data_IF_092193916884
#
_entry.id   IF_092193916884
#
_cell.length_a   1.000
_cell.length_b   1.000
_cell.length_c   1.000
_cell.angle_alpha   90.00
_cell.angle_beta   90.00
_cell.angle_gamma   90.00
#
_symmetry.space_group_name_H-M   'P 1'
#
loop_
_entity.id
_entity.type
_entity.pdbx_description
1 polymer ?
#
# COMPACT_ATOMS: atom_id res chain seq x y z
N UNK A 1 -9.22 11.47 3.82
CA UNK A 1 -8.77 12.78 4.08
C UNK A 1 -8.17 14.03 3.56
N UNK A 2 -8.18 14.90 4.01
CA UNK A 2 -7.96 16.35 3.31
C UNK A 2 -6.25 16.24 4.09
N UNK A 3 -5.33 16.66 2.73
CA UNK A 3 -4.22 16.77 2.87
C UNK A 3 -3.58 17.55 3.54
N UNK A 4 -4.44 19.10 3.04
CA UNK A 4 -3.92 20.16 3.49
C UNK A 4 -4.35 20.76 4.76
N UNK A 5 -5.65 19.88 5.52
CA UNK A 5 -6.40 20.62 6.86
C UNK A 5 -6.20 19.04 7.80
N UNK A 6 -5.72 17.98 7.08
CA UNK A 6 -6.06 16.77 8.48
C UNK A 6 -7.40 16.17 8.75
N UNK A 7 -8.25 16.65 8.27
CA UNK A 7 -9.60 16.65 8.33
C UNK A 7 -10.03 15.47 7.52
N UNK A 8 -11.20 14.87 7.86
CA UNK A 8 -12.37 13.74 7.12
C UNK A 8 -12.94 14.83 6.15
N UNK A 9 -12.89 13.97 4.87
CA UNK A 9 -13.74 14.28 3.85
C UNK A 9 -15.01 13.91 4.20
N UNK A 10 -15.86 15.49 3.94
CA UNK A 10 -17.21 15.12 4.06
C UNK A 10 -17.86 15.56 2.53
N UNK A 11 -18.88 14.68 2.25
CA UNK A 11 -19.89 14.49 1.44
C UNK A 11 -21.25 13.82 1.46
N UNK A 12 -21.81 15.22 0.69
CA UNK A 12 -23.56 15.08 1.97
C UNK A 12 -24.06 15.49 2.90
N UNK A 13 -23.04 16.28 3.42
CA UNK A 13 -22.83 16.57 5.46
C UNK A 13 -22.47 15.21 6.44
N UNK A 14 -21.85 13.56 5.92
CA UNK A 14 -21.48 12.75 6.51
C UNK A 14 -20.10 12.64 6.12
N UNK A 15 -18.98 11.92 6.76
CA UNK A 15 -17.72 11.47 6.44
C UNK A 15 -17.88 10.14 5.47
N UNK A 16 -17.24 10.38 4.67
CA UNK A 16 -16.85 9.70 3.41
C UNK A 16 -16.18 8.14 3.98
N UNK A 17 -16.78 6.91 4.10
CA UNK A 17 -16.04 6.10 4.40
C UNK A 17 -16.88 5.12 3.76
N UNK A 18 -15.75 3.83 3.49
CA UNK A 18 -16.00 2.56 2.82
C UNK A 18 -15.46 1.25 3.78
N UNK A 19 -16.27 0.40 4.03
CA UNK A 19 -16.45 -0.57 4.88
C UNK A 19 -16.70 -2.08 3.98
N UNK A 20 -15.86 -3.13 4.06
CA UNK A 20 -16.30 -4.49 3.41
C UNK A 20 -16.03 -5.49 4.42
N UNK A 21 -17.01 -6.80 5.03
CA UNK A 21 -16.42 -7.60 5.31
C UNK A 21 -16.37 -8.72 4.76
N UNK A 22 -15.23 -9.15 4.81
CA UNK A 22 -14.26 -10.23 3.80
C UNK A 22 -14.28 -11.50 5.09
N UNK A 23 -13.71 -13.06 4.22
CA UNK A 23 -13.24 -14.05 4.65
C UNK A 23 -11.86 -14.42 3.94
N UNK A 24 -10.56 -14.11 4.05
CA UNK A 24 -9.71 -14.27 3.70
C UNK A 24 -9.78 -15.75 3.57
N UNK A 25 -9.89 -15.93 1.80
CA UNK A 25 -9.34 -17.54 1.34
C UNK A 25 -7.67 -17.58 1.27
N UNK A 26 -6.89 -17.16 1.06
CA UNK A 26 -5.40 -17.42 1.40
C UNK A 26 -4.68 -16.54 2.27
N UNK A 27 -3.43 -16.62 2.45
CA UNK A 27 -2.97 -16.10 3.91
C UNK A 27 -2.67 -14.71 3.05
N UNK A 28 -2.35 -14.62 1.70
CA UNK A 28 -1.92 -13.36 0.81
C UNK A 28 -2.81 -13.32 -0.07
N UNK A 29 -3.50 -11.76 -0.12
CA UNK A 29 -4.61 -11.78 -1.24
C UNK A 29 -5.07 -10.02 -1.11
N UNK A 30 -5.81 -9.59 -2.42
CA UNK A 30 -6.26 -8.27 -2.82
C UNK A 30 -8.23 -8.02 -1.68
N UNK A 31 -8.56 -7.16 -1.62
CA UNK A 31 -10.41 -6.97 -1.25
C UNK A 31 -10.11 -5.49 -1.85
N UNK A 32 -11.12 -5.53 -2.22
CA UNK A 32 -11.83 -4.67 -2.98
C UNK A 32 -12.97 -3.81 -1.71
N UNK A 33 -12.73 -2.47 -1.34
CA UNK A 33 -13.44 -1.94 -1.18
C UNK A 33 -14.13 -0.26 -1.58
N UNK A 34 -15.46 -0.75 -1.85
CA UNK A 34 -15.73 0.96 -2.74
C UNK A 34 -16.59 1.68 -1.58
N UNK A 35 -16.09 3.29 -2.27
CA UNK A 35 -17.33 3.91 -1.22
C UNK A 35 -17.38 5.54 -2.45
N UNK A 36 -18.62 6.23 -2.32
CA UNK A 36 -18.98 7.10 -3.29
C UNK A 36 -18.60 8.76 -2.65
N UNK A 37 -18.04 9.27 -3.35
CA UNK A 37 -16.89 10.84 -3.01
C UNK A 37 -18.06 12.01 -4.32
N UNK A 38 -18.74 12.83 -3.70
CA UNK A 38 -19.18 13.99 -4.26
C UNK A 38 -17.97 14.73 -4.52
N UNK A 39 -17.31 14.50 -5.42
CA UNK A 39 -15.97 15.32 -6.07
C UNK A 39 -16.08 16.80 -6.12
N UNK A 40 -17.05 17.23 -6.62
CA UNK A 40 -17.90 18.71 -6.85
C UNK A 40 -17.07 19.77 -5.94
N UNK A 41 -16.32 19.28 -4.88
CA UNK A 41 -16.01 20.64 -3.97
C UNK A 41 -14.68 20.30 -3.48
N UNK A 42 -14.15 19.47 -4.41
CA UNK A 42 -12.67 18.76 -4.51
C UNK A 42 -11.65 19.73 -4.94
N UNK A 43 -12.05 20.15 -5.99
CA UNK A 43 -11.34 21.40 -7.38
C UNK A 43 -10.17 21.76 -6.26
N UNK A 44 -9.27 21.07 -6.54
CA UNK A 44 -7.62 21.92 -6.32
C UNK A 44 -7.38 21.49 -5.23
N UNK A 45 -8.05 20.62 -4.27
CA UNK A 45 -7.38 19.78 -3.04
C UNK A 45 -6.91 18.59 -3.46
N UNK A 46 -6.17 17.84 -2.52
CA UNK A 46 -5.59 16.45 -2.50
C UNK A 46 -6.33 15.62 -1.58
N UNK A 47 -6.61 14.31 -1.61
CA UNK A 47 -7.23 13.47 -0.51
C UNK A 47 -6.62 12.33 -0.51
N UNK A 48 -6.45 12.09 0.70
CA UNK A 48 -5.60 10.65 0.55
C UNK A 48 -6.47 9.69 1.43
N UNK A 49 -6.40 8.40 1.02
CA UNK A 49 -7.39 7.57 1.62
C UNK A 49 -6.64 6.96 2.71
N UNK A 50 -7.37 6.32 3.98
CA UNK A 50 -6.60 5.66 5.01
C UNK A 50 -7.54 3.96 4.98
N UNK A 51 -6.52 3.43 5.69
CA UNK A 51 -7.20 1.73 5.88
C UNK A 51 -6.96 1.29 7.56
N UNK A 52 -8.08 0.75 7.64
CA UNK A 52 -8.16 -0.28 8.80
C UNK A 52 -8.50 -1.49 8.75
N UNK A 53 -8.06 -2.31 9.33
CA UNK A 53 -8.41 -4.10 8.92
C UNK A 53 -8.78 -4.41 10.80
N UNK A 54 -10.06 -4.55 10.79
CA UNK A 54 -10.47 -5.17 12.31
C UNK A 54 -10.63 -6.36 11.96
N UNK A 55 -10.74 -7.54 13.21
CA UNK A 55 -10.88 -8.75 13.84
C UNK A 55 -11.76 -8.74 14.86
N UNK A 56 -12.68 -9.35 14.56
CA UNK A 56 -13.60 -9.56 15.94
C UNK A 56 -13.96 -8.34 16.93
N UNK A 57 -14.14 -7.36 16.12
CA UNK A 57 -13.81 -5.91 16.66
C UNK A 57 -13.28 -5.49 17.55
N UNK A 58 -11.60 -6.44 17.02
CA UNK A 58 -10.77 -5.14 17.53
C UNK A 58 -9.76 -4.91 16.01
N UNK A 59 -9.04 -3.64 16.20
CA UNK A 59 -8.45 -3.24 15.29
C UNK A 59 -6.45 -4.09 15.07
N UNK A 60 -6.04 -4.66 13.91
CA UNK A 60 -5.37 -5.72 13.88
C UNK A 60 -4.59 -4.90 12.74
N UNK A 61 -4.19 -4.21 11.92
CA UNK A 61 -3.38 -3.32 10.85
C UNK A 61 -4.00 -2.24 10.68
N UNK A 62 -3.26 -1.43 10.75
CA UNK A 62 -3.70 0.46 10.34
C UNK A 62 -2.67 1.14 9.15
N UNK A 63 -2.81 1.78 8.41
CA UNK A 63 -2.30 1.94 7.33
C UNK A 63 -3.52 3.88 7.32
N UNK A 64 -2.35 4.82 8.24
CA UNK A 64 -2.83 5.83 8.08
C UNK A 64 -1.71 6.94 7.99
N UNK A 65 -1.16 7.21 6.78
CA UNK A 65 0.16 8.03 6.04
C UNK A 65 -0.53 9.45 5.52
N UNK A 66 -0.49 10.38 6.21
CA UNK A 66 -1.12 11.41 5.08
C UNK A 66 -0.25 11.87 4.21
N UNK A 67 0.85 11.17 3.92
CA UNK A 67 1.72 11.96 2.90
C UNK A 67 2.30 10.93 2.08
N UNK A 68 1.55 9.30 2.14
CA UNK A 68 1.60 8.43 1.19
C UNK A 68 0.83 8.89 -0.32
N UNK A 69 2.00 8.84 -1.46
CA UNK A 69 1.70 9.50 -2.61
C UNK A 69 0.77 8.30 -3.05
N UNK A 70 0.83 7.19 -2.69
CA UNK A 70 0.03 5.80 -3.71
C UNK A 70 -1.25 6.06 -3.36
N UNK A 71 -1.52 6.75 -2.32
CA UNK A 71 -2.87 6.54 -1.54
C UNK A 71 -3.54 7.88 -1.87
N UNK A 72 -2.78 9.09 -2.72
CA UNK A 72 -3.53 10.75 -2.55
C UNK A 72 -3.79 10.50 -3.94
N UNK A 73 -5.02 11.16 -4.10
CA UNK A 73 -5.68 11.32 -5.35
C UNK A 73 -5.95 13.36 -5.44
N UNK A 74 -5.45 13.55 -6.36
CA UNK A 74 -5.15 14.83 -6.40
C UNK A 74 -6.30 15.21 -7.66
N UNK A 75 -7.10 16.58 -7.11
CA UNK A 75 -8.85 16.72 -7.85
C UNK A 75 -7.96 18.24 -8.29
N UNK A 76 -7.70 18.21 -10.04
CA UNK A 76 -7.55 19.22 -10.95
C UNK A 76 -8.30 20.13 -10.97
N UNK A 77 -8.40 21.61 -10.56
CA UNK A 77 -9.10 22.94 -10.74
C UNK A 77 -8.90 22.81 -12.13
N UNK A 78 -10.08 23.04 -13.37
CA UNK A 78 -10.13 23.35 -15.26
C UNK A 78 -9.53 24.78 -14.88
N UNK A 79 -8.90 25.00 -15.58
CA UNK A 79 -8.16 26.04 -15.92
C UNK A 79 -8.92 26.90 -16.28
N UNK A 80 -8.42 28.15 -15.51
CA UNK A 80 -9.99 29.58 -16.26
C UNK A 80 -9.76 30.07 -17.58
N UNK A 81 -10.78 30.00 -18.65
CA UNK A 81 -10.58 30.44 -19.53
C UNK A 81 -9.84 32.21 -20.02
N UNK A 82 -9.77 32.77 -19.06
CA UNK A 82 -9.87 34.44 -19.51
C UNK A 82 -8.52 34.55 -18.45
N UNK A 83 -7.17 33.65 -17.81
CA UNK A 83 -6.76 33.47 -17.58
C UNK A 83 -5.22 32.06 -17.56
N UNK A 84 -4.64 31.88 -18.63
CA UNK A 84 -4.57 30.37 -18.71
C UNK A 84 -2.55 30.73 -18.48
N UNK A 85 -2.30 31.66 -17.88
CA UNK A 85 -1.02 31.35 -17.38
C UNK A 85 -0.28 31.35 -16.32
N UNK A 86 -1.37 30.49 -15.45
CA UNK A 86 -1.23 30.38 -13.85
C UNK A 86 -1.12 28.55 -13.85
N UNK A 87 -0.85 27.93 -14.75
CA UNK A 87 -0.45 26.55 -14.90
C UNK A 87 0.90 25.61 -13.95
N UNK A 88 1.98 27.07 -14.00
CA UNK A 88 2.86 26.70 -13.63
C UNK A 88 3.56 26.85 -12.67
N UNK A 89 3.40 25.55 -12.17
CA UNK A 89 3.26 24.47 -10.95
C UNK A 89 2.99 22.92 -11.12
N UNK A 90 2.79 22.40 -12.46
CA UNK A 90 2.72 21.03 -12.79
C UNK A 90 4.17 20.04 -12.29
N UNK A 91 4.05 19.82 -11.30
CA UNK A 91 4.32 18.49 -11.23
C UNK A 91 4.00 17.42 -11.20
N UNK A 92 5.05 16.89 -12.74
CA UNK A 92 4.50 16.01 -13.85
C UNK A 92 3.60 14.88 -13.33
N UNK A 93 2.19 14.43 -13.97
CA UNK A 93 1.30 13.62 -14.11
C UNK A 93 1.66 11.97 -14.77
N UNK A 94 2.23 11.50 -13.58
CA UNK A 94 2.84 10.28 -14.80
C UNK A 94 0.71 9.39 -14.61
N UNK A 95 0.51 9.16 -16.00
CA UNK A 95 -0.67 8.79 -15.90
C UNK A 95 0.41 7.13 -16.50
N UNK A 96 -0.43 5.98 -16.14
CA UNK A 96 0.26 4.25 -15.89
C UNK A 96 0.13 4.08 -17.64
N UNK A 97 0.82 4.47 -18.31
CA UNK A 97 0.56 3.73 -19.73
C UNK A 97 1.31 2.31 -19.65
N UNK A 98 0.63 1.41 -19.79
CA UNK A 98 0.54 0.41 -20.96
C UNK A 98 0.94 -1.24 -20.21
N UNK A 99 -0.02 -1.67 -19.89
CA UNK A 99 0.16 -3.80 -20.41
C UNK A 99 0.23 -4.26 -21.35
N UNK A 100 1.28 -4.83 -21.80
CA UNK A 100 1.61 -6.15 -22.31
C UNK A 100 1.52 -5.73 -23.90
N UNK A 101 2.93 -6.09 -24.73
CA UNK A 101 2.79 -7.09 -25.82
C UNK A 101 4.39 -7.88 -25.41
N UNK A 102 4.31 -8.87 -25.78
CA UNK A 102 5.62 -9.64 -25.47
C UNK A 102 6.07 -10.04 -27.29
N UNK A 103 8.09 -10.39 -27.28
CA UNK A 103 7.93 -11.38 -27.92
C UNK A 103 9.76 -11.31 -28.93
N UNK A 104 10.22 -11.91 -27.97
CA UNK A 104 11.43 -12.40 -28.75
C UNK A 104 12.56 -12.42 -28.94
N UNK A 105 13.73 -13.23 -28.16
CA UNK A 105 15.33 -12.56 -28.40
C UNK A 105 16.24 -13.26 -29.51
N UNK A 106 17.22 -13.39 -30.02
CA UNK A 106 18.45 -12.70 -29.61
C UNK A 106 19.31 -12.14 -30.48
N UNK A 107 20.26 -11.36 -30.27
CA UNK A 107 21.90 -11.60 -30.25
C UNK A 107 22.97 -10.05 -31.11
N UNK A 108 23.97 -10.71 -30.68
CA UNK A 108 25.39 -9.66 -31.24
C UNK A 108 25.56 -8.24 -31.12
N UNK A 109 27.15 -7.47 -30.90
CA UNK A 109 28.21 -7.94 -30.43
C UNK A 109 28.74 -6.52 -30.12
N UNK A 110 30.10 -6.45 -29.68
CA UNK A 110 30.49 -5.17 -29.17
C UNK A 110 30.83 -4.14 -28.06
N UNK A 111 31.66 -4.33 -26.83
CA UNK A 111 33.20 -4.06 -27.02
C UNK A 111 33.61 -2.52 -27.75
N UNK A 112 34.18 -1.43 -26.95
CA UNK A 112 35.20 -1.47 -26.21
C UNK A 112 35.15 0.34 -25.19
N UNK A 113 36.40 0.53 -24.37
CA UNK A 113 36.67 -0.49 -23.20
C UNK A 113 36.84 0.62 -22.14
N UNK A 114 37.82 1.71 -21.93
CA UNK A 114 38.19 1.93 -20.34
C UNK A 114 38.68 3.47 -19.90
N UNK A 115 38.39 4.53 -19.03
CA UNK A 115 39.04 5.18 -18.51
C UNK A 115 38.47 5.27 -16.59
N UNK A 116 39.32 5.09 -15.83
CA UNK A 116 38.34 5.47 -14.31
C UNK A 116 38.56 7.17 -13.41
N UNK A 117 37.13 6.95 -13.13
CA UNK A 117 37.68 7.65 -11.62
C UNK A 117 36.15 7.78 -10.69
N UNK A 118 35.47 7.01 -10.34
CA UNK A 118 35.17 6.93 -8.51
C UNK A 118 33.59 7.13 -8.33
N UNK A 119 33.23 6.36 -7.95
CA UNK A 119 32.02 6.17 -6.98
C UNK A 119 30.24 6.37 -7.17
N UNK A 120 29.52 5.66 -6.65
CA UNK A 120 28.00 5.29 -6.65
C UNK A 120 27.33 4.97 -7.77
N UNK A 121 27.30 3.91 -7.99
CA UNK A 121 26.61 2.33 -9.08
C UNK A 121 25.83 1.91 -7.87
N UNK A 122 25.16 2.16 -7.55
CA UNK A 122 23.82 1.27 -6.41
C UNK A 122 22.62 1.38 -7.32
N UNK A 123 22.39 0.16 -8.29
CA UNK A 123 21.16 -0.06 -9.13
C UNK A 123 20.32 0.12 -8.08
N UNK A 124 19.09 0.87 -8.41
CA UNK A 124 17.99 0.92 -8.06
C UNK A 124 16.87 -0.06 -8.51
N UNK A 125 16.93 -1.45 -7.97
CA UNK A 125 16.24 -2.11 -8.02
C UNK A 125 15.19 -2.28 -6.74
N UNK A 126 14.34 -0.89 -7.05
CA UNK A 126 13.20 -0.66 -5.75
C UNK A 126 12.53 -2.19 -5.97
N UNK A 127 12.26 -2.46 -4.84
CA UNK A 127 12.20 -3.67 -4.65
C UNK A 127 10.45 -3.18 -3.92
N UNK A 128 9.13 -3.72 -4.14
CA UNK A 128 7.61 -3.47 -3.43
C UNK A 128 8.06 -4.00 -2.17
N UNK A 129 7.72 -3.55 -1.11
CA UNK A 129 7.98 -3.98 0.29
C UNK A 129 7.16 -5.02 0.30
N UNK A 130 7.91 -6.06 0.69
CA UNK A 130 7.30 -7.55 0.85
C UNK A 130 6.65 -7.76 2.14
N UNK A 131 5.32 -7.69 2.09
CA UNK A 131 4.35 -7.78 3.35
C UNK A 131 3.51 -9.35 2.56
N UNK A 132 4.30 -9.56 3.86
CA UNK A 132 3.59 -11.44 4.05
C UNK A 132 4.83 -12.32 4.43
N UNK A 133 6.31 -12.48 3.55
CA UNK A 133 6.82 -13.19 3.54
C UNK A 133 8.00 -13.57 4.04
N UNK A 134 8.23 -12.34 5.29
CA UNK A 134 9.11 -12.81 5.87
C UNK A 134 8.50 -13.39 7.53
N UNK A 135 8.24 -14.32 7.53
CA UNK A 135 7.59 -15.27 8.85
C UNK A 135 9.33 -15.70 8.94
N UNK A 136 9.64 -14.38 10.09
CA UNK A 136 11.60 -14.56 10.27
C UNK A 136 11.15 -15.90 11.43
N UNK A 137 12.49 -16.54 11.28
CA UNK A 137 12.61 -18.22 11.97
C UNK A 137 12.60 -18.11 13.05
N UNK A 138 12.88 -16.74 13.88
CA UNK A 138 12.82 -16.90 15.03
C UNK A 138 11.38 -16.90 15.33
N UNK A 139 9.82 -16.29 15.16
CA UNK A 139 8.70 -16.34 15.23
C UNK A 139 8.25 -18.18 15.02
N UNK A 140 8.78 -18.45 14.01
CA UNK A 140 8.05 -19.89 13.79
C UNK A 140 9.16 -21.07 15.37
N UNK A 141 9.88 -20.28 15.87
CA UNK A 141 10.79 -21.04 17.05
C UNK A 141 10.03 -21.11 18.49
N UNK A 142 9.46 -19.88 18.45
CA UNK A 142 8.71 -19.32 19.67
C UNK A 142 7.18 -20.20 19.10
N UNK A 143 6.54 -20.08 17.76
CA UNK A 143 5.48 -20.69 18.13
C UNK A 143 5.53 -22.39 18.38
N UNK A 144 6.30 -23.02 17.57
CA UNK A 144 7.04 -24.52 18.12
C UNK A 144 7.03 -24.52 19.65
N UNK A 145 7.57 -23.97 20.10
CA UNK A 145 7.66 -23.90 21.92
C UNK A 145 6.36 -24.06 22.46
N UNK A 146 5.39 -22.81 22.35
CA UNK A 146 4.19 -22.70 22.68
C UNK A 146 3.35 -24.30 22.34
N UNK A 147 3.38 -25.02 21.42
CA UNK A 147 2.44 -25.90 21.24
C UNK A 147 3.38 -27.02 21.85
N UNK A 148 4.80 -27.28 22.10
CA UNK A 148 5.10 -28.42 22.93
C UNK A 148 4.69 -28.08 24.20
N UNK A 149 4.83 -26.77 25.17
CA UNK A 149 4.70 -26.52 26.03
C UNK A 149 2.90 -26.87 26.70
N UNK A 150 1.95 -26.28 25.57
CA UNK A 150 0.50 -26.37 25.63
C UNK A 150 0.11 -27.82 25.51
N UNK A 151 0.95 -28.98 24.71
CA UNK A 151 0.79 -30.17 24.65
C UNK A 151 1.37 -30.96 26.08
N UNK A 152 2.49 -30.53 26.50
CA UNK A 152 2.90 -31.40 28.03
C UNK A 152 1.56 -31.20 29.08
N UNK A 153 1.29 -29.49 28.85
CA UNK A 153 0.40 -29.21 30.22
C UNK A 153 -1.13 -29.97 29.88
N UNK A 154 -1.77 -30.21 28.97
CA UNK A 154 -2.70 -30.99 28.60
C UNK A 154 -2.64 -32.26 28.68
N UNK A 155 -1.54 -32.91 28.55
CA UNK A 155 -0.95 -34.79 28.57
C UNK A 155 -1.20 -34.74 30.06
N UNK A 156 -0.36 -33.85 31.13
CA UNK A 156 -0.51 -33.80 32.17
C UNK A 156 -1.43 -33.82 33.12
N UNK A 157 -2.10 -32.67 32.49
CA UNK A 157 -3.79 -32.63 32.91
C UNK A 157 -4.38 -33.79 32.97
N UNK A 158 -4.23 -34.80 32.17
CA UNK A 158 -4.85 -36.06 31.36
C UNK A 158 -4.42 -37.32 32.33
N UNK A 159 -3.50 -36.87 32.80
CA UNK A 159 -2.91 -37.87 33.63
C UNK A 159 -3.16 -37.72 35.06
N UNK A 160 -3.62 -36.81 35.69
CA UNK A 160 -4.05 -36.36 36.68
C UNK A 160 -5.40 -36.45 36.97
N UNK A 161 -6.32 -37.04 35.82
CA UNK A 161 -7.84 -37.17 36.07
C UNK A 161 -7.47 -38.95 36.11
N UNK A 162 -6.82 -39.33 36.00
CA UNK A 162 -7.03 -41.43 35.80
C UNK A 162 -6.20 -41.56 37.04
#
# INVERSE_FOLDING_TARGET
MDKATGMPVVSNGKEVLGETTFTPEEPSGVVEVAFDLDARELAGKEVVVFEKLFRNGKEVVVHEDINDLDQTVRFIKKPDPENPERVDQLDNPQTPENLSKSDNDPSEIGKIDKASKNEKRTILTERMPKNGDDFSLLTLLFGSLLVVIGSSILLNKRKQRL
#
